data_IF_595732292358
#
_entry.id   IF_595732292358
#
_cell.length_a   1.000
_cell.length_b   1.000
_cell.length_c   1.000
_cell.angle_alpha   90.00
_cell.angle_beta   90.00
_cell.angle_gamma   90.00
#
_symmetry.space_group_name_H-M   'P 1'
#
loop_
_entity.id
_entity.type
_entity.pdbx_description
1 polymer ?
#
# COMPACT_ATOMS: atom_id res chain seq x y z
N UNK A 1 -4.16 -9.62 16.17
CA UNK A 1 -3.53 -8.32 15.54
C UNK A 1 -4.52 -7.36 15.88
N UNK A 2 -3.99 -6.36 16.75
CA UNK A 2 -5.27 -5.10 16.26
C UNK A 2 -5.15 -4.88 15.02
N UNK A 3 -6.28 -4.52 14.41
CA UNK A 3 -6.53 -3.74 13.55
C UNK A 3 -6.05 -2.07 13.83
N UNK A 4 -4.99 -2.03 13.63
CA UNK A 4 -4.14 -0.06 13.62
C UNK A 4 -5.24 0.33 12.84
N UNK A 5 -5.50 1.78 13.07
CA UNK A 5 -6.13 2.76 12.77
C UNK A 5 -5.55 3.04 11.22
N UNK A 6 -7.29 2.61 10.41
CA UNK A 6 -6.56 3.66 8.98
C UNK A 6 -6.97 4.60 9.19
N UNK A 7 -6.41 5.31 8.26
CA UNK A 7 -5.71 6.58 8.22
C UNK A 7 -6.80 7.10 6.95
N UNK A 8 -6.00 6.41 5.90
CA UNK A 8 -6.57 6.74 4.53
C UNK A 8 -6.45 5.48 3.48
N UNK A 9 -7.34 5.15 2.26
CA UNK A 9 -7.50 4.12 1.38
C UNK A 9 -7.63 4.81 0.30
N UNK A 10 -6.01 4.38 -0.96
CA UNK A 10 -6.42 5.09 -1.86
C UNK A 10 -6.24 3.63 -2.92
N UNK A 11 -6.11 4.04 -4.13
CA UNK A 11 -6.56 2.74 -5.03
C UNK A 11 -5.26 1.54 -5.52
N UNK A 12 -3.70 2.02 -4.70
CA UNK A 12 -3.01 0.89 -4.88
C UNK A 12 -2.31 0.54 -3.08
N UNK A 13 -2.88 1.45 -2.20
CA UNK A 13 -2.10 1.37 -1.20
C UNK A 13 -3.20 2.37 0.52
N UNK A 14 -3.28 1.45 1.62
CA UNK A 14 -3.56 1.66 2.52
C UNK A 14 -2.71 2.36 3.46
N UNK A 15 -2.66 3.32 4.21
CA UNK A 15 -2.27 3.89 5.23
C UNK A 15 -2.52 3.71 6.59
N UNK A 16 -1.81 3.30 7.52
CA UNK A 16 -2.51 2.87 9.21
C UNK A 16 -1.31 3.81 9.55
N UNK A 17 -2.34 4.31 10.99
CA UNK A 17 -1.51 5.00 11.86
C UNK A 17 -0.08 4.12 12.40
N UNK A 18 1.04 4.41 12.52
CA UNK A 18 2.27 4.06 12.51
C UNK A 18 2.33 3.57 14.16
N UNK A 19 3.07 2.96 14.66
CA UNK A 19 3.93 2.54 16.04
C UNK A 19 4.18 3.60 17.09
N UNK A 20 4.86 5.03 16.34
CA UNK A 20 4.98 6.13 16.85
C UNK A 20 4.78 6.99 16.25
N UNK A 21 4.66 8.39 17.22
CA UNK A 21 3.99 9.45 16.71
C UNK A 21 4.72 10.04 15.43
N UNK A 22 3.77 11.18 14.62
CA UNK A 22 4.44 11.43 13.28
C UNK A 22 4.55 10.02 12.10
N UNK A 23 4.42 8.89 12.49
CA UNK A 23 4.59 7.05 11.93
C UNK A 23 3.73 7.08 11.39
N UNK A 24 3.83 6.30 9.84
CA UNK A 24 2.59 5.85 9.17
C UNK A 24 2.91 4.19 8.76
N UNK A 25 2.14 3.25 8.85
CA UNK A 25 2.46 2.42 7.81
C UNK A 25 1.44 2.06 6.69
N UNK A 26 2.42 1.66 5.60
CA UNK A 26 1.90 2.38 4.40
C UNK A 26 1.66 0.08 3.76
N UNK A 27 0.30 0.16 3.78
CA UNK A 27 0.17 -0.94 2.90
C UNK A 27 -0.01 -1.38 1.62
N UNK A 28 0.87 -1.98 0.66
CA UNK A 28 0.20 -1.91 -0.32
C UNK A 28 -1.03 -2.94 -0.80
N UNK A 29 -1.53 -2.62 -1.57
CA UNK A 29 -2.63 -3.79 -2.20
C UNK A 29 -2.22 -4.57 -3.64
N UNK A 30 -2.97 -5.67 -3.56
CA UNK A 30 -2.90 -5.56 -5.00
C UNK A 30 -3.97 -6.09 -6.45
N UNK A 31 -4.67 -4.44 -5.43
CA UNK A 31 -5.70 -4.03 -6.61
C UNK A 31 -4.36 -3.38 -7.27
N UNK A 32 -4.68 -3.32 -8.99
CA UNK A 32 -4.14 -3.06 -10.24
C UNK A 32 -5.13 -2.04 -11.20
N UNK A 33 -5.01 -0.63 -11.15
CA UNK A 33 -5.71 -0.12 -12.21
C UNK A 33 -5.24 0.47 -13.40
N UNK A 34 -5.91 0.45 -14.48
CA UNK A 34 -5.62 1.01 -15.27
C UNK A 34 -6.65 2.25 -15.91
N UNK A 35 -6.20 2.94 -17.04
CA UNK A 35 -7.01 3.77 -17.66
C UNK A 35 -8.45 4.56 -16.94
N UNK A 36 -7.56 6.08 -15.48
CA UNK A 36 -7.92 6.30 -14.69
C UNK A 36 -9.04 5.40 -13.91
N UNK A 37 -8.86 4.26 -13.79
CA UNK A 37 -9.54 3.15 -12.67
C UNK A 37 -10.91 2.86 -13.67
N UNK A 38 -11.01 3.25 -15.09
CA UNK A 38 -12.06 2.19 -15.84
C UNK A 38 -11.79 0.86 -15.86
N UNK A 39 -10.34 0.46 -15.66
CA UNK A 39 -10.00 -0.98 -15.65
C UNK A 39 -8.90 -1.24 -14.38
N UNK A 40 -9.68 -1.96 -13.57
CA UNK A 40 -9.30 -2.53 -12.34
C UNK A 40 -9.37 -4.17 -12.01
N UNK A 41 -8.99 -4.77 -11.35
CA UNK A 41 -8.34 -6.23 -11.37
C UNK A 41 -6.92 -6.46 -9.65
N UNK A 42 -7.12 -7.61 -9.54
CA UNK A 42 -6.07 -8.31 -8.05
C UNK A 42 -4.97 -8.65 -9.57
N UNK A 43 -3.69 -8.62 -8.70
CA UNK A 43 -2.53 -9.26 -9.55
C UNK A 43 -2.38 -9.64 -8.13
N UNK A 44 -2.06 -11.08 -8.14
CA UNK A 44 -1.62 -11.79 -6.71
C UNK A 44 -0.14 -11.25 -6.61
N UNK A 45 0.27 -11.00 -5.30
CA UNK A 45 1.74 -10.44 -4.81
C UNK A 45 2.15 -9.16 -5.67
N UNK A 46 1.16 -8.29 -6.35
CA UNK A 46 1.55 -6.94 -6.95
C UNK A 46 1.82 -6.46 -5.49
N UNK A 47 1.07 -6.43 -4.30
CA UNK A 47 1.42 -5.53 -3.24
C UNK A 47 2.70 -6.07 -2.41
N UNK A 48 3.39 -7.42 -2.52
CA UNK A 48 4.68 -7.60 -1.84
C UNK A 48 5.59 -7.28 -2.95
N UNK A 49 5.38 -7.22 -3.81
CA UNK A 49 6.40 -6.93 -4.48
C UNK A 49 7.04 -5.20 -4.84
N UNK A 50 5.56 -4.75 -5.03
CA UNK A 50 6.11 -2.89 -4.69
C UNK A 50 6.71 -2.67 -3.66
N UNK A 51 5.85 -3.70 -2.85
CA UNK A 51 6.26 -3.06 -1.04
C UNK A 51 8.29 -3.38 -1.09
N UNK A 52 8.72 -4.49 -1.61
CA UNK A 52 9.63 -4.58 -2.14
C UNK A 52 10.78 -3.55 -2.91
N UNK A 53 10.69 -3.98 -4.00
CA UNK A 53 10.80 -2.53 -4.71
C UNK A 53 11.25 -1.28 -4.49
N UNK A 54 9.76 -0.90 -3.73
CA UNK A 54 10.06 0.50 -2.98
C UNK A 54 10.81 0.57 -1.91
N UNK A 55 10.97 -0.63 -1.13
CA UNK A 55 12.28 -0.37 0.03
C UNK A 55 13.11 -0.44 -0.64
N UNK A 56 13.68 -1.22 -1.49
CA UNK A 56 15.16 -1.52 -2.29
C UNK A 56 15.71 0.14 -2.63
N UNK A 57 14.20 0.83 -3.24
CA UNK A 57 14.80 2.19 -4.03
C UNK A 57 14.88 3.32 -3.27
N UNK A 58 14.26 3.55 -2.18
CA UNK A 58 13.98 4.42 -0.94
C UNK A 58 14.98 4.61 0.28
N UNK A 59 15.94 2.89 -0.37
CA UNK A 59 17.19 2.85 0.93
C UNK A 59 18.07 2.91 0.05
N UNK A 60 18.11 3.33 -1.75
CA UNK A 60 19.15 3.99 -2.03
C UNK A 60 19.68 5.91 -2.06
#
# INVERSE_FOLDING_TARGET
MSRRRMIYEGKAKILYEGPEPGTLIQYFKDDATAFNAQKKGTISGKGVLNNRISEHIYTL
#
